data_IF_305553673573
#
_entry.id   IF_305553673573
#
_cell.length_a   1.000
_cell.length_b   1.000
_cell.length_c   1.000
_cell.angle_alpha   90.00
_cell.angle_beta   90.00
_cell.angle_gamma   90.00
#
_symmetry.space_group_name_H-M   'P 1'
#
loop_
_entity.id
_entity.type
_entity.pdbx_description
1 polymer ?
#
# COMPACT_ATOMS: atom_id res chain seq x y z
N UNK A 1 23.64 -2.77 -0.79
CA UNK A 1 22.00 -3.61 -0.61
C UNK A 1 21.84 -3.91 -1.94
N UNK A 2 21.63 -4.92 -2.15
CA UNK A 2 20.32 -5.92 -3.31
C UNK A 2 19.57 -6.36 -2.75
N UNK A 3 18.27 -5.21 -3.91
CA UNK A 3 17.22 -5.78 -3.36
C UNK A 3 15.97 -6.12 -3.97
N UNK A 4 15.22 -6.74 -3.27
CA UNK A 4 14.64 -7.41 -4.19
C UNK A 4 12.80 -7.08 -4.53
N UNK A 5 12.76 -6.36 -5.13
CA UNK A 5 10.77 -5.94 -4.93
C UNK A 5 10.33 -6.61 -5.49
N UNK A 6 8.85 -6.93 -5.07
CA UNK A 6 8.35 -7.87 -5.35
C UNK A 6 6.72 -7.35 -5.36
N UNK A 7 6.53 -7.09 -6.67
CA UNK A 7 5.53 -6.15 -7.12
C UNK A 7 6.05 -4.77 -8.08
N UNK A 8 6.60 -5.10 -8.23
CA UNK A 8 7.89 -3.53 -8.57
C UNK A 8 7.20 -2.52 -9.46
N UNK A 9 6.26 -3.13 -10.99
CA UNK A 9 5.33 -2.51 -11.68
C UNK A 9 4.19 -1.12 -10.78
N UNK A 10 3.85 -2.03 -9.35
CA UNK A 10 3.00 -1.35 -8.57
C UNK A 10 3.59 0.35 -8.31
N UNK A 11 2.27 1.14 -7.93
CA UNK A 11 2.94 2.69 -7.34
C UNK A 11 3.91 2.72 -6.59
N UNK A 12 4.06 2.05 -5.60
CA UNK A 12 5.21 2.04 -4.01
C UNK A 12 5.95 1.02 -4.93
N UNK A 13 6.08 0.22 -5.25
CA UNK A 13 6.87 -0.81 -6.24
C UNK A 13 8.06 0.05 -7.21
N UNK A 14 6.82 1.33 -7.97
CA UNK A 14 8.33 1.56 -8.80
C UNK A 14 8.72 2.48 -8.53
N UNK A 15 8.34 3.32 -7.41
CA UNK A 15 8.79 4.83 -6.96
C UNK A 15 10.36 4.01 -5.89
N UNK A 16 9.77 3.20 -5.09
CA UNK A 16 10.98 2.40 -4.57
C UNK A 16 12.10 1.85 -5.07
N UNK A 17 11.57 1.17 -6.37
CA UNK A 17 12.54 0.95 -7.42
C UNK A 17 13.66 1.97 -7.83
N UNK A 18 12.83 3.00 -8.63
CA UNK A 18 14.04 4.02 -8.80
C UNK A 18 14.38 5.19 -7.83
N UNK A 19 13.87 4.69 -6.67
CA UNK A 19 14.18 5.55 -5.18
C UNK A 19 16.06 4.95 -5.16
N UNK A 20 15.66 3.56 -4.60
CA UNK A 20 16.67 2.41 -4.11
C UNK A 20 18.29 2.91 -5.22
N UNK A 21 18.09 2.53 -6.81
CA UNK A 21 18.84 2.80 -7.37
C UNK A 21 19.16 4.11 -7.61
N UNK A 22 18.64 5.30 -7.33
CA UNK A 22 19.57 6.75 -7.09
C UNK A 22 20.22 6.60 -5.93
N UNK A 23 20.10 5.87 -5.00
CA UNK A 23 20.83 5.46 -3.91
C UNK A 23 22.05 4.93 -3.40
N UNK A 24 22.05 4.59 -5.13
CA UNK A 24 23.46 3.24 -5.40
C UNK A 24 22.84 1.86 -4.69
N UNK A 25 21.75 1.92 -4.39
CA UNK A 25 21.51 0.03 -4.34
C UNK A 25 21.26 -0.62 -5.42
N UNK A 26 21.63 -2.02 -5.22
CA UNK A 26 21.54 -2.82 -6.50
C UNK A 26 19.59 -3.48 -6.36
N UNK A 27 19.02 -3.42 -7.53
CA UNK A 27 17.68 -3.89 -7.43
C UNK A 27 17.09 -4.84 -8.29
N UNK A 28 16.47 -5.65 -7.49
CA UNK A 28 16.05 -7.12 -8.81
C UNK A 28 14.56 -6.61 -8.69
N UNK A 29 13.86 -6.57 -9.84
CA UNK A 29 12.30 -6.34 -9.96
C UNK A 29 11.65 -7.32 -9.80
N UNK A 30 10.74 -7.83 -9.63
CA UNK A 30 9.83 -8.93 -10.02
C UNK A 30 8.07 -8.39 -10.16
N UNK A 31 7.40 -8.39 -11.40
CA UNK A 31 6.28 -8.07 -11.79
C UNK A 31 6.09 -8.36 -12.74
N UNK A 32 4.66 -8.34 -12.56
CA UNK A 32 3.84 -9.46 -13.93
C UNK A 32 3.85 -8.82 -15.71
N UNK A 33 4.15 -7.92 -15.52
CA UNK A 33 4.98 -7.24 -16.68
C UNK A 33 6.35 -7.31 -17.59
N UNK A 34 6.96 -7.96 -16.68
CA UNK A 34 8.29 -7.99 -16.82
C UNK A 34 8.99 -7.06 -16.75
N UNK A 35 8.49 -5.66 -16.76
CA UNK A 35 9.10 -4.16 -17.33
C UNK A 35 8.53 -3.41 -15.71
N UNK A 36 9.59 -2.13 -15.54
CA UNK A 36 9.39 -1.37 -14.17
C UNK A 36 9.29 0.05 -15.14
N UNK A 37 8.26 0.81 -15.16
CA UNK A 37 8.61 2.25 -15.55
C UNK A 37 9.61 3.10 -14.77
N UNK A 38 10.94 3.47 -15.66
CA UNK A 38 12.15 4.58 -15.39
C UNK A 38 12.91 3.42 -14.94
N UNK A 39 12.99 2.22 -15.11
CA UNK A 39 14.33 1.50 -14.25
C UNK A 39 14.41 0.47 -15.64
N UNK A 40 15.93 0.56 -15.05
CA UNK A 40 16.89 -0.37 -16.30
C UNK A 40 17.65 -1.35 -15.03
N UNK A 41 17.19 -2.62 -15.19
CA UNK A 41 18.13 -3.28 -14.34
C UNK A 41 17.17 -4.61 -14.24
N UNK A 42 17.80 -5.51 -13.84
CA UNK A 42 17.36 -7.32 -13.01
C UNK A 42 15.88 -6.93 -13.27
N UNK A 43 15.35 -7.62 -13.87
CA UNK A 43 13.76 -7.58 -14.01
C UNK A 43 13.39 -8.91 -14.38
N UNK A 44 12.57 -9.60 -13.74
CA UNK A 44 12.12 -11.22 -13.98
C UNK A 44 10.31 -10.72 -14.28
N UNK A 45 9.86 -11.58 -15.07
CA UNK A 45 8.10 -11.50 -15.10
C UNK A 45 7.93 -12.30 -14.47
N UNK A 46 7.27 -12.20 -13.18
CA UNK A 46 6.35 -12.89 -12.03
C UNK A 46 5.09 -12.26 -11.87
N UNK A 47 4.05 -13.38 -11.32
CA UNK A 47 3.10 -13.20 -10.82
C UNK A 47 2.84 -13.75 -9.70
N UNK A 48 2.05 -13.37 -8.85
CA UNK A 48 1.37 -14.05 -7.44
C UNK A 48 0.72 -15.52 -7.64
N UNK A 49 1.39 -16.18 -7.08
CA UNK A 49 1.44 -18.07 -7.03
C UNK A 49 2.44 -18.81 -7.83
N UNK A 50 3.33 -17.86 -8.83
CA UNK A 50 4.46 -18.61 -9.19
C UNK A 50 5.42 -18.80 -8.49
N UNK A 51 6.52 -19.73 -8.53
CA UNK A 51 7.85 -19.61 -7.67
C UNK A 51 8.20 -18.81 -7.57
N UNK A 52 9.47 -18.10 -7.03
CA UNK A 52 10.10 -17.49 -7.38
C UNK A 52 11.35 -17.91 -8.13
N UNK A 53 11.55 -16.81 -9.29
CA UNK A 53 12.83 -17.37 -9.90
C UNK A 53 14.44 -17.35 -9.06
N UNK A 54 15.12 -18.17 -9.22
CA UNK A 54 16.25 -18.47 -7.63
C UNK A 54 17.63 -17.36 -8.40
N UNK A 55 17.54 -17.35 -9.89
CA UNK A 55 18.30 -16.09 -10.18
C UNK A 55 17.97 -14.75 -9.69
N UNK A 56 16.53 -14.58 -9.16
CA UNK A 56 16.32 -13.71 -8.86
C UNK A 56 17.00 -13.43 -7.49
N UNK A 57 16.89 -14.27 -6.77
CA UNK A 57 17.22 -14.34 -5.11
C UNK A 57 18.80 -14.33 -4.87
N UNK A 58 19.97 -14.11 -5.92
CA UNK A 58 20.83 -14.25 -6.24
C UNK A 58 21.55 -12.89 -5.53
N UNK A 59 22.39 -12.95 -4.13
CA UNK A 59 23.01 -11.65 -3.72
C UNK A 59 22.16 -11.01 -2.63
N UNK A 60 20.50 -11.32 -2.95
CA UNK A 60 19.66 -10.73 -2.46
C UNK A 60 19.77 -10.22 -0.89
N UNK A 61 20.11 -9.24 -0.18
CA UNK A 61 20.19 -8.74 1.13
C UNK A 61 18.50 -8.68 1.62
N UNK A 62 17.79 -8.01 0.84
CA UNK A 62 16.37 -7.88 1.80
C UNK A 62 15.31 -8.28 0.06
N UNK A 63 14.23 -8.51 0.66
CA UNK A 63 13.34 -8.22 0.06
C UNK A 63 11.97 -7.56 0.59
N UNK A 64 11.20 -6.85 -0.44
CA UNK A 64 10.54 -6.08 -0.11
C UNK A 64 9.05 -6.56 -1.07
N UNK A 65 8.11 -6.97 -0.03
CA UNK A 65 6.24 -7.62 -0.50
C UNK A 65 5.39 -6.50 -0.55
N UNK A 66 5.51 -6.18 -1.74
CA UNK A 66 4.22 -5.16 -2.43
C UNK A 66 3.00 -5.53 -3.17
N UNK A 67 3.41 -6.70 -3.72
CA UNK A 67 2.67 -7.63 -4.69
C UNK A 67 1.09 -7.72 -4.29
N UNK A 68 -0.11 -7.34 -4.50
CA UNK A 68 -1.56 -7.68 -4.34
C UNK A 68 -2.37 -7.48 -5.56
N UNK A 69 -3.19 -8.39 -5.28
CA UNK A 69 -4.36 -8.61 -6.50
C UNK A 69 -5.72 -8.32 -5.65
N UNK A 70 -6.05 -7.71 -7.01
CA UNK A 70 -7.35 -6.72 -6.08
C UNK A 70 -8.57 -7.22 -6.90
N UNK A 71 -8.69 -8.74 -7.45
CA UNK A 71 -9.92 -9.10 -7.83
C UNK A 71 -10.50 -10.07 -6.81
N UNK A 72 -11.23 -8.81 -6.42
CA UNK A 72 -12.73 -9.37 -5.31
C UNK A 72 -12.20 -10.58 -4.52
N UNK A 73 -12.59 -11.25 -3.81
CA UNK A 73 -12.19 -12.55 -3.29
C UNK A 73 -11.19 -13.44 -3.40
N UNK A 74 -11.43 -13.78 -4.77
CA UNK A 74 -10.19 -14.70 -5.25
C UNK A 74 -9.20 -14.06 -5.14
N UNK A 75 -8.88 -12.81 -5.27
CA UNK A 75 -7.58 -11.87 -5.83
C UNK A 75 -6.98 -11.96 -4.50
N UNK A 76 -8.20 -11.86 -3.08
CA UNK A 76 -7.68 -12.03 -1.83
C UNK A 76 -7.11 -13.17 -1.51
N UNK A 77 -7.48 -14.36 -1.77
CA UNK A 77 -7.30 -15.48 -1.23
C UNK A 77 -5.80 -16.07 -2.12
N UNK A 78 -5.58 -15.53 -3.21
CA UNK A 78 -4.45 -15.96 -4.14
C UNK A 78 -3.06 -15.03 -3.67
N UNK A 79 -3.46 -13.69 -2.99
CA UNK A 79 -2.85 -12.89 -2.29
C UNK A 79 -1.97 -13.68 -1.39
N UNK A 80 -3.34 -13.86 0.02
CA UNK A 80 -2.29 -14.37 1.07
C UNK A 80 -1.64 -15.61 0.98
N UNK A 81 -2.42 -16.64 0.17
CA UNK A 81 -1.17 -17.93 0.01
C UNK A 81 -0.20 -17.39 -0.84
N UNK A 82 -0.51 -17.29 -1.48
CA UNK A 82 1.14 -16.50 -2.83
C UNK A 82 2.48 -15.94 -1.80
N UNK A 83 1.59 -15.32 -0.73
CA UNK A 83 2.76 -14.02 -0.22
C UNK A 83 3.43 -14.87 1.34
N UNK A 84 2.73 -15.80 1.13
CA UNK A 84 3.09 -16.59 2.70
C UNK A 84 4.19 -17.56 1.97
N UNK A 85 3.83 -18.02 0.94
CA UNK A 85 4.75 -19.31 0.06
C UNK A 85 6.25 -18.33 -0.33
N UNK A 86 5.79 -17.22 -1.07
CA UNK A 86 6.65 -16.49 -1.35
C UNK A 86 7.77 -16.38 -0.54
N UNK A 87 7.21 -15.83 1.07
CA UNK A 87 8.41 -15.03 2.32
C UNK A 87 8.98 -16.62 2.64
N UNK A 88 8.00 -17.34 2.51
CA UNK A 88 9.41 -19.14 2.72
C UNK A 88 10.48 -19.46 1.99
N UNK A 89 10.15 -19.46 0.40
CA UNK A 89 10.73 -19.61 -0.39
C UNK A 89 12.03 -18.45 -0.14
N UNK A 90 11.90 -17.18 0.31
CA UNK A 90 13.55 -16.41 -0.20
C UNK A 90 13.92 -16.68 1.67
N UNK A 91 13.18 -17.24 2.64
CA UNK A 91 13.86 -17.21 3.61
C UNK A 91 14.47 -18.82 3.63
N UNK A 92 13.94 -19.71 2.80
CA UNK A 92 14.84 -20.98 2.41
C UNK A 92 15.95 -20.49 1.45
N UNK A 93 15.74 -19.39 0.70
CA UNK A 93 17.16 -19.20 -0.34
C UNK A 93 18.21 -18.02 1.05
N UNK A 94 17.73 -18.35 1.99
CA UNK A 94 18.66 -17.30 2.82
C UNK A 94 18.67 -16.05 2.66
N UNK A 95 18.06 -15.41 2.52
CA UNK A 95 17.45 -13.60 2.48
C UNK A 95 17.13 -13.13 3.66
N UNK A 96 18.30 -12.25 4.44
CA UNK A 96 18.44 -12.65 5.76
C UNK A 96 17.78 -11.96 6.74
N UNK A 97 16.56 -10.63 5.68
CA UNK A 97 15.61 -9.32 6.05
C UNK A 97 14.22 -9.39 5.20
N UNK A 98 13.51 -9.46 5.19
CA UNK A 98 12.06 -8.84 4.50
C UNK A 98 10.94 -7.85 4.86
N UNK A 99 10.95 -7.56 4.29
CA UNK A 99 9.46 -5.99 4.77
C UNK A 99 8.36 -6.80 3.71
N UNK A 100 7.15 -7.09 4.77
CA UNK A 100 6.26 -7.23 4.52
C UNK A 100 5.04 -5.90 4.48
N UNK A 101 4.44 -5.50 3.40
CA UNK A 101 3.96 -4.13 2.92
C UNK A 101 2.28 -4.68 3.69
N UNK A 102 2.37 -4.05 4.59
CA UNK A 102 0.64 -4.47 5.44
C UNK A 102 -0.11 -3.00 4.77
N UNK A 103 -0.91 -2.83 6.03
CA UNK A 103 -1.41 -1.44 5.62
C UNK A 103 -1.85 -0.63 6.86
N UNK A 104 -2.34 0.16 7.13
CA UNK A 104 -2.77 1.15 8.40
C UNK A 104 -4.74 0.49 8.64
N UNK A 105 -5.45 0.09 7.21
CA UNK A 105 -6.41 -0.83 7.64
C UNK A 105 -6.12 -2.21 8.18
N UNK A 106 -5.17 -2.88 8.33
CA UNK A 106 -5.29 -4.20 8.81
C UNK A 106 -5.45 -3.67 10.45
N UNK A 107 -6.59 -4.62 10.63
CA UNK A 107 -5.94 -4.79 12.48
C UNK A 107 -7.83 -5.12 12.45
N UNK A 108 -8.35 -5.91 14.03
CA UNK A 108 -9.38 -6.84 14.00
C UNK A 108 -10.49 -6.00 13.28
N UNK A 109 -10.60 -4.72 13.50
CA UNK A 109 -11.95 -3.81 13.29
C UNK A 109 -11.87 -4.11 11.61
N UNK A 110 -11.30 -4.44 10.74
CA UNK A 110 -10.50 -4.31 9.46
C UNK A 110 -12.45 -4.20 8.84
N UNK A 111 -13.05 -3.73 8.01
CA UNK A 111 -14.39 -3.94 7.11
C UNK A 111 -14.10 -4.15 5.70
N UNK A 112 -12.75 -3.83 5.22
CA UNK A 112 -12.74 -3.85 4.13
C UNK A 112 -11.44 -5.26 3.61
N UNK A 113 -11.98 -5.97 2.74
CA UNK A 113 -11.62 -7.06 2.00
C UNK A 113 -10.10 -6.72 1.99
N UNK A 114 -9.40 -5.36 1.65
CA UNK A 114 -8.00 -5.17 1.61
C UNK A 114 -7.90 -5.44 3.02
N UNK A 115 -8.13 -4.79 3.97
CA UNK A 115 -7.27 -4.61 5.38
C UNK A 115 -7.49 -6.16 5.63
N UNK A 116 -8.73 -6.66 5.68
CA UNK A 116 -8.90 -8.44 6.08
C UNK A 116 -7.39 -9.04 5.86
N UNK A 117 -7.41 -9.43 4.62
CA UNK A 117 -6.30 -9.93 3.25
C UNK A 117 -4.90 -9.62 4.09
N UNK A 118 -4.47 -8.22 4.38
CA UNK A 118 -3.58 -7.63 5.05
C UNK A 118 -3.77 -8.33 6.36
N UNK A 119 -3.94 -8.48 7.17
CA UNK A 119 -4.29 -8.03 8.30
C UNK A 119 -4.40 -10.31 8.52
N UNK A 120 -4.68 -10.94 7.78
CA UNK A 120 -4.33 -12.24 7.79
C UNK A 120 -2.89 -12.90 7.51
N UNK A 121 -2.54 -12.31 6.63
CA UNK A 121 -1.13 -12.16 6.21
C UNK A 121 -0.16 -12.10 7.41
N UNK A 122 -0.38 -11.14 8.00
CA UNK A 122 0.22 -10.29 8.94
C UNK A 122 0.42 -11.70 10.19
N UNK A 123 -0.87 -12.57 10.19
CA UNK A 123 -1.23 -13.04 10.99
C UNK A 123 -0.43 -14.95 10.79
N UNK A 124 -0.18 -14.94 9.47
CA UNK A 124 0.55 -15.85 9.13
C UNK A 124 1.85 -16.13 9.07
N UNK A 125 2.44 -14.14 9.40
CA UNK A 125 4.23 -14.48 9.29
C UNK A 125 4.45 -13.74 10.65
N UNK A 126 3.50 -14.03 11.41
CA UNK A 126 3.55 -13.58 13.31
C UNK A 126 4.88 -14.76 13.49
N UNK A 127 5.67 -14.30 14.59
CA UNK A 127 6.78 -15.12 14.98
C UNK A 127 8.29 -15.33 13.93
N UNK A 128 7.92 -15.00 12.68
CA UNK A 128 8.97 -15.04 11.79
C UNK A 128 10.08 -13.97 11.90
N UNK A 129 11.02 -14.14 12.81
CA UNK A 129 12.11 -13.12 13.05
C UNK A 129 12.93 -12.68 12.42
N UNK A 130 12.75 -12.89 10.50
CA UNK A 130 13.00 -12.16 9.59
C UNK A 130 12.54 -11.67 8.55
N UNK A 131 11.26 -11.09 9.40
CA UNK A 131 9.84 -10.49 8.48
C UNK A 131 9.55 -9.12 9.31
N UNK A 132 9.50 -7.75 8.94
CA UNK A 132 9.34 -7.00 9.36
C UNK A 132 7.98 -6.73 8.55
N UNK A 133 6.46 -5.98 9.35
CA UNK A 133 5.42 -5.83 9.05
C UNK A 133 5.35 -4.14 8.56
N UNK A 134 5.40 -3.55 7.64
CA UNK A 134 5.53 -2.63 7.57
C UNK A 134 4.11 -2.15 7.28
N UNK A 135 3.58 -1.31 8.01
CA UNK A 135 1.89 -0.99 8.03
C UNK A 135 2.08 1.34 7.51
N UNK A 136 2.06 1.14 6.40
CA UNK A 136 1.89 2.77 5.69
C UNK A 136 0.43 3.06 6.21
N UNK A 137 0.31 4.44 6.47
CA UNK A 137 -0.75 5.11 6.05
C UNK A 137 -1.16 5.19 4.39
N UNK A 138 -1.90 6.36 4.38
CA UNK A 138 -2.26 6.85 3.08
C UNK A 138 -1.04 7.54 2.06
N UNK A 139 -0.52 6.82 1.25
CA UNK A 139 0.58 7.20 0.49
C UNK A 139 -0.04 8.68 -0.72
N UNK A 140 0.43 9.59 -0.12
CA UNK A 140 0.42 10.72 -1.27
C UNK A 140 1.10 10.46 -2.26
N UNK A 141 0.67 10.98 -3.47
CA UNK A 141 1.49 10.67 -4.86
C UNK A 141 0.69 10.47 -6.27
N UNK A 142 1.83 10.60 -7.10
CA UNK A 142 0.96 10.44 -8.71
C UNK A 142 0.22 8.59 -8.53
N UNK A 143 -0.15 8.36 -7.56
CA UNK A 143 -0.66 6.69 -7.63
C UNK A 143 -1.64 6.82 -6.55
N UNK A 144 -1.82 5.22 -6.52
CA UNK A 144 -2.86 4.23 -5.43
C UNK A 144 -4.08 5.45 -5.43
N UNK A 145 -4.69 5.31 -4.47
CA UNK A 145 -6.21 5.43 -3.60
C UNK A 145 -6.03 7.46 -3.95
N UNK A 146 -4.74 7.50 -3.47
CA UNK A 146 -5.06 9.15 -3.51
C UNK A 146 -4.97 9.37 -4.50
N UNK A 147 -4.45 8.87 -6.02
CA UNK A 147 -4.68 9.73 -7.33
C UNK A 147 -6.67 9.33 -8.00
N UNK A 148 -6.80 8.48 -7.22
CA UNK A 148 -8.52 8.06 -7.58
C UNK A 148 -8.79 9.19 -6.90
N UNK A 149 -8.35 9.47 -5.41
CA UNK A 149 -9.17 10.97 -4.61
C UNK A 149 -8.74 12.49 -5.36
N UNK A 150 -7.57 12.62 -6.07
CA UNK A 150 -7.28 13.84 -6.86
C UNK A 150 -8.17 13.88 -8.28
N UNK A 151 -8.22 12.83 -8.65
CA UNK A 151 -8.89 12.76 -10.05
C UNK A 151 -10.17 12.83 -9.76
N UNK A 152 -10.88 12.98 -8.84
CA UNK A 152 -12.40 13.08 -8.30
C UNK A 152 -12.34 14.34 -8.23
N UNK A 153 -11.45 14.95 -7.44
CA UNK A 153 -11.54 16.46 -6.70
C UNK A 153 -11.19 17.22 -8.28
N UNK A 154 -10.68 16.83 -9.39
CA UNK A 154 -10.69 17.52 -10.40
C UNK A 154 -11.49 16.97 -11.22
N UNK A 155 -12.18 16.64 -11.66
CA UNK A 155 -13.60 16.14 -12.40
C UNK A 155 -14.83 16.67 -11.96
N UNK A 156 -14.87 16.42 -10.46
CA UNK A 156 -16.09 16.50 -9.65
C UNK A 156 -16.58 18.15 -9.69
N UNK A 157 -17.68 18.57 -10.02
CA UNK A 157 -17.73 19.92 -9.21
C UNK A 157 -18.43 20.05 -7.75
N UNK A 158 -18.83 18.98 -7.67
CA UNK A 158 -19.56 18.36 -6.30
C UNK A 158 -18.88 17.26 -6.01
N UNK A 159 -18.09 16.67 -5.04
CA UNK A 159 -17.89 15.90 -4.12
C UNK A 159 -18.19 15.16 -3.18
N UNK A 160 -18.95 14.12 -3.28
CA UNK A 160 -19.64 13.42 -2.11
C UNK A 160 -18.41 13.07 -1.04
N UNK A 161 -18.07 13.29 0.24
CA UNK A 161 -17.80 12.53 0.91
C UNK A 161 -18.62 11.72 2.71
N UNK A 162 -17.97 11.03 2.67
CA UNK A 162 -18.67 10.47 4.27
C UNK A 162 -18.83 11.44 4.99
N UNK A 163 -19.64 12.14 6.01
CA UNK A 163 -20.05 12.79 6.94
C UNK A 163 -18.97 14.19 6.79
N UNK A 164 -19.06 14.88 5.59
CA UNK A 164 -18.27 15.42 4.81
C UNK A 164 -17.23 15.83 4.91
N UNK A 165 -16.64 14.11 5.08
CA UNK A 165 -15.19 14.36 5.58
C UNK A 165 -14.18 14.64 6.38
N UNK A 166 -14.98 14.47 7.68
CA UNK A 166 -14.36 14.99 9.03
C UNK A 166 -13.50 13.85 9.45
N UNK A 167 -13.72 12.58 8.83
CA UNK A 167 -13.03 11.22 8.88
C UNK A 167 -11.21 11.16 8.67
N UNK A 168 -10.38 11.29 9.94
CA UNK A 168 -9.09 11.50 9.82
C UNK A 168 -8.07 10.07 9.13
N UNK A 169 -7.24 10.50 8.61
CA UNK A 169 -6.10 9.44 7.95
C UNK A 169 -5.31 10.20 8.46
N UNK A 170 -4.21 8.38 8.62
CA UNK A 170 -2.63 8.69 8.57
C UNK A 170 -2.02 9.10 7.22
N UNK A 171 -0.97 10.27 6.67
CA UNK A 171 -0.74 9.77 5.66
C UNK A 171 0.94 10.32 5.53
N UNK A 172 1.70 10.07 4.35
CA UNK A 172 2.87 9.75 4.27
C UNK A 172 3.08 9.71 3.01
N UNK A 173 4.21 10.80 2.53
CA UNK A 173 4.76 11.25 1.52
C UNK A 173 5.27 9.82 0.40
N UNK A 174 5.17 9.86 -0.74
CA UNK A 174 5.91 8.73 -1.56
C UNK A 174 7.28 8.70 -1.23
N UNK A 175 7.78 9.81 -0.97
CA UNK A 175 8.99 10.03 -1.45
C UNK A 175 9.61 9.64 -0.03
N UNK A 176 9.24 9.98 1.17
CA UNK A 176 9.43 10.21 2.61
C UNK A 176 9.29 8.25 2.95
N UNK A 177 8.29 7.60 2.27
CA UNK A 177 7.87 6.24 2.53
C UNK A 177 9.59 5.48 1.54
N UNK A 178 9.78 6.03 0.99
CA UNK A 178 10.87 5.08 0.22
C UNK A 178 12.13 5.55 0.88
N UNK A 179 12.63 6.68 1.40
CA UNK A 179 13.75 7.11 1.93
C UNK A 179 13.31 6.18 3.44
N UNK A 180 12.04 5.87 4.40
CA UNK A 180 12.21 4.98 5.47
C UNK A 180 12.20 3.38 5.09
N UNK A 181 11.63 3.04 4.04
CA UNK A 181 11.55 1.90 3.97
C UNK A 181 12.93 1.45 3.16
N UNK A 182 14.01 2.26 2.80
CA UNK A 182 15.75 1.75 2.11
C UNK A 182 16.15 1.96 4.04
N UNK A 183 16.01 3.07 4.79
CA UNK A 183 16.58 2.94 6.12
C UNK A 183 16.27 1.57 6.96
N UNK A 184 15.05 1.01 7.05
CA UNK A 184 14.79 -0.13 7.67
C UNK A 184 15.19 -1.32 7.33
N UNK A 185 15.45 -1.35 5.78
CA UNK A 185 16.15 -2.06 5.22
C UNK A 185 17.95 -2.30 5.47
N UNK A 186 18.45 -1.65 5.87
CA UNK A 186 19.52 -0.90 6.10
C UNK A 186 20.22 -1.71 7.33
N UNK A 187 19.43 -1.29 8.30
CA UNK A 187 19.58 -1.21 9.77
C UNK A 187 19.36 -2.34 10.15
N UNK A 188 20.05 -3.17 11.43
CA UNK A 188 19.29 -4.31 12.30
C UNK A 188 18.36 -3.87 13.35
N UNK A 189 16.54 -3.69 12.91
CA UNK A 189 16.05 -3.12 13.43
C UNK A 189 16.03 -4.54 14.88
N UNK A 190 15.31 -4.10 16.13
CA UNK A 190 14.98 -4.70 16.82
C UNK A 190 13.14 -5.07 16.73
N UNK A 191 12.79 -4.17 15.75
CA UNK A 191 11.09 -4.40 15.65
C UNK A 191 10.46 -5.10 14.80
N UNK A 192 9.24 -6.19 15.11
CA UNK A 192 8.68 -6.55 13.99
C UNK A 192 7.83 -6.13 13.36
N UNK A 193 6.93 -4.98 13.70
CA UNK A 193 6.21 -4.08 13.37
C UNK A 193 6.52 -2.91 13.14
N UNK A 194 6.61 -2.04 12.20
CA UNK A 194 6.68 -0.42 12.06
C UNK A 194 5.33 0.17 10.88
N UNK A 195 5.21 0.90 12.19
CA UNK A 195 3.89 1.41 11.23
C UNK A 195 4.54 3.37 10.54
N UNK A 196 4.42 3.42 9.36
CA UNK A 196 4.59 4.34 8.49
C UNK A 196 4.01 5.92 8.62
N UNK A 197 3.88 6.54 8.82
CA UNK A 197 2.61 7.51 8.69
C UNK A 197 2.87 8.78 9.79
N UNK A 198 2.66 10.02 8.97
CA UNK A 198 2.99 11.06 9.77
C UNK A 198 1.95 11.31 11.20
N UNK A 199 2.64 12.00 12.54
CA UNK A 199 2.12 11.68 13.65
C UNK A 199 0.52 12.86 13.57
N UNK A 200 0.81 13.71 12.81
CA UNK A 200 -0.45 14.81 12.37
C UNK A 200 -1.63 14.16 11.33
N UNK A 201 -2.86 13.26 11.96
CA UNK A 201 -3.52 12.54 11.07
C UNK A 201 -4.60 13.93 10.18
N UNK A 202 -4.87 13.66 8.72
CA UNK A 202 -5.13 14.82 8.03
C UNK A 202 -6.89 13.90 7.22
N UNK A 203 -7.64 15.25 7.98
CA UNK A 203 -9.30 15.26 7.03
C UNK A 203 -9.02 14.27 5.71
N UNK A 204 -10.09 13.78 5.50
CA UNK A 204 -10.67 13.17 4.35
C UNK A 204 -10.98 14.64 3.32
N UNK A 205 -11.26 15.43 3.85
CA UNK A 205 -11.86 16.77 3.46
C UNK A 205 -10.77 17.45 3.15
N UNK A 206 -9.71 17.68 3.83
CA UNK A 206 -8.28 18.38 3.64
C UNK A 206 -7.84 18.03 2.59
N UNK A 207 -7.12 16.64 2.20
CA UNK A 207 -7.02 15.87 1.38
C UNK A 207 -7.63 16.22 -0.23
N UNK A 208 -8.44 16.58 -0.58
CA UNK A 208 -9.33 16.44 -1.58
C UNK A 208 -9.59 17.59 -1.77
N UNK A 209 -9.78 18.90 -0.73
CA UNK A 209 -9.35 20.12 -1.23
C UNK A 209 -8.31 20.40 -1.57
N UNK A 210 -6.86 20.08 -0.89
CA UNK A 210 -5.48 20.26 -1.79
C UNK A 210 -5.21 20.06 -2.61
N UNK A 211 -5.79 18.39 -2.86
CA UNK A 211 -6.06 17.88 -4.72
C UNK A 211 -6.14 18.65 -5.50
N UNK A 212 -7.68 19.34 -5.49
CA UNK A 212 -8.44 20.31 -6.33
C UNK A 212 -7.30 21.64 -5.97
N UNK A 213 -6.90 22.22 -5.42
CA UNK A 213 -6.29 23.27 -5.07
C UNK A 213 -4.93 23.35 -6.27
N UNK A 214 -4.63 22.61 -5.66
CA UNK A 214 -3.21 22.23 -6.73
C UNK A 214 -3.46 22.21 -8.37
N UNK A 215 -4.39 22.24 -8.71
CA UNK A 215 -5.25 22.30 -10.24
C UNK A 215 -6.21 23.41 -10.22
N UNK A 216 -6.09 24.45 -9.41
CA UNK A 216 -7.05 25.58 -9.19
C UNK A 216 -8.45 25.47 -9.35
N UNK A 217 -8.67 24.25 -8.68
CA UNK A 217 -10.49 23.87 -8.81
C UNK A 217 -10.73 24.26 -6.72
N UNK A 218 -12.18 24.23 -7.03
CA UNK A 218 -12.12 24.05 -5.26
C UNK A 218 -13.97 23.66 -5.67
N UNK A 219 -13.92 21.98 -5.53
CA UNK A 219 -15.17 21.43 -5.33
C UNK A 219 -16.05 21.88 -4.33
N UNK A 220 -17.30 21.72 -4.82
CA UNK A 220 -18.35 21.61 -3.44
C UNK A 220 -18.31 20.30 -2.29
N UNK A 221 -17.98 20.35 -0.99
CA UNK A 221 -18.11 19.01 -0.71
C UNK A 221 -19.48 18.58 -0.24
N UNK A 222 -20.31 17.70 -0.81
CA UNK A 222 -21.22 17.41 0.04
C UNK A 222 -21.63 16.30 0.89
N UNK A 223 -21.95 16.35 2.20
CA UNK A 223 -22.03 15.90 3.41
C UNK A 223 -22.94 14.63 2.94
N UNK A 224 -22.75 13.42 3.27
CA UNK A 224 -23.32 12.21 2.86
C UNK A 224 -23.19 11.20 3.89
N UNK A 225 -24.72 10.92 4.64
CA UNK A 225 -23.99 9.42 5.70
C UNK A 225 -23.01 8.25 4.81
N UNK A 226 -22.47 8.07 5.42
CA UNK A 226 -21.35 6.55 4.89
C UNK A 226 -22.28 5.57 4.46
N UNK A 227 -23.50 4.99 5.15
CA UNK A 227 -24.09 4.09 4.72
C UNK A 227 -25.02 4.11 3.31
N UNK A 228 -25.41 5.77 3.28
CA UNK A 228 -25.40 6.22 2.01
C UNK A 228 -25.35 5.92 1.09
N UNK A 229 -23.51 6.55 1.11
CA UNK A 229 -22.98 6.63 0.15
C UNK A 229 -22.19 5.10 0.01
N UNK A 230 -22.40 4.03 0.30
CA UNK A 230 -22.16 2.71 0.52
C UNK A 230 -23.41 1.83 -0.58
N UNK A 231 -24.68 2.34 -0.29
CA UNK A 231 -25.72 2.18 -0.59
C UNK A 231 -25.71 2.08 -2.16
N UNK A 232 -25.24 3.88 -2.87
CA UNK A 232 -24.97 4.68 -3.81
C UNK A 232 -24.10 3.55 -4.22
N UNK A 233 -22.54 3.51 -4.08
CA UNK A 233 -21.82 2.79 -4.67
C UNK A 233 -21.98 1.17 -5.08
N UNK A 234 -22.93 0.43 -3.79
CA UNK A 234 -23.56 -1.06 -4.79
C UNK A 234 -24.38 -0.66 -5.95
N UNK A 235 -25.33 0.08 -5.67
CA UNK A 235 -26.41 0.73 -7.39
C UNK A 235 -25.51 0.55 -8.07
N UNK A 236 -24.20 1.85 -8.22
CA UNK A 236 -23.53 2.06 -9.51
C UNK A 236 -22.87 0.63 -9.67
N UNK A 237 -22.13 -0.01 -9.04
CA UNK A 237 -21.66 -1.42 -9.80
C UNK A 237 -22.88 -2.04 -10.37
N UNK A 238 -24.16 -2.35 -9.58
CA UNK A 238 -24.71 -2.92 -9.90
C UNK A 238 -25.82 -2.67 -11.44
N UNK A 239 -25.52 -1.00 -11.83
CA UNK A 239 -25.70 -0.27 -13.48
C UNK A 239 -24.69 -0.46 -13.87
N UNK A 240 -22.86 -1.19 -13.51
CA UNK A 240 -22.24 -1.09 -14.40
C UNK A 240 -21.15 0.77 -14.24
N UNK A 241 -21.67 0.92 -13.40
CA UNK A 241 -21.49 2.78 -13.52
C UNK A 241 -19.66 2.97 -12.76
N UNK A 242 -18.69 2.82 -13.86
CA UNK A 242 -17.18 3.09 -13.07
C UNK A 242 -17.40 4.30 -12.57
N UNK A 243 -17.31 4.35 -11.35
CA UNK A 243 -16.72 5.42 -10.22
C UNK A 243 -15.17 5.27 -9.81
N UNK A 244 -14.51 6.06 -9.59
CA UNK A 244 -13.30 6.23 -8.92
C UNK A 244 -12.90 5.67 -7.92
N UNK A 245 -14.06 5.59 -7.23
CA UNK A 245 -14.01 5.32 -5.39
C UNK A 245 -14.77 3.82 -5.57
N UNK A 246 -14.29 2.53 -5.15
CA UNK A 246 -15.63 1.41 -4.85
C UNK A 246 -15.58 1.36 -3.71
N UNK A 247 -16.55 0.47 -3.33
CA UNK A 247 -17.42 -0.08 -2.09
C UNK A 247 -16.08 -0.11 -0.91
N UNK A 248 -15.29 -0.91 -1.55
CA UNK A 248 -14.23 -1.61 -0.42
C UNK A 248 -13.12 -0.58 0.07
N UNK A 249 -12.73 0.60 -0.88
CA UNK A 249 -12.01 1.96 -0.49
C UNK A 249 -13.17 2.48 0.50
N UNK A 250 -14.39 2.53 0.09
CA UNK A 250 -14.56 3.64 1.34
C UNK A 250 -15.25 2.82 2.82
N UNK A 251 -14.91 1.86 3.06
CA UNK A 251 -15.27 0.90 3.99
C UNK A 251 -13.48 0.87 4.80
N UNK A 252 -12.73 0.87 4.22
CA UNK A 252 -11.55 0.98 4.30
C UNK A 252 -11.49 2.43 5.42
N UNK A 253 -12.19 3.37 4.93
CA UNK A 253 -11.68 5.28 5.37
C UNK A 253 -12.75 4.84 6.20
N UNK A 254 -13.99 4.40 6.61
CA UNK A 254 -14.62 4.42 7.52
C UNK A 254 -14.40 3.67 8.67
N UNK A 255 -13.85 2.11 8.55
CA UNK A 255 -13.16 1.66 9.61
C UNK A 255 -11.90 2.13 9.92
N UNK A 256 -10.87 2.72 8.94
CA UNK A 256 -9.69 3.29 9.52
C UNK A 256 -10.11 4.43 10.48
N UNK A 257 -11.10 5.33 10.86
CA UNK A 257 -11.70 5.65 11.85
C UNK A 257 -11.44 5.30 13.21
N UNK A 258 -11.22 3.99 13.54
CA UNK A 258 -11.31 3.19 15.03
C UNK A 258 -9.82 2.50 15.05
N UNK A 259 -9.18 2.68 14.21
CA UNK A 259 -7.67 2.04 13.88
C UNK A 259 -6.84 2.07 15.01
N UNK A 260 -6.01 1.25 15.39
CA UNK A 260 -5.53 2.15 17.08
C UNK A 260 -3.76 2.01 16.86
N UNK A 261 -3.34 1.99 15.45
CA UNK A 261 -2.01 1.92 14.92
C UNK A 261 -1.15 3.50 15.46
N UNK A 262 -0.41 3.67 16.23
CA UNK A 262 0.40 4.56 16.61
C UNK A 262 1.98 4.76 15.64
N UNK A 263 2.39 6.00 15.28
CA UNK A 263 3.11 5.97 14.11
C UNK A 263 4.54 5.29 14.97
N UNK A 264 5.26 5.03 14.09
CA UNK A 264 6.72 4.34 15.02
C UNK A 264 7.71 6.27 15.14
N UNK A 265 8.40 5.95 16.31
CA UNK A 265 9.18 6.58 16.34
C UNK A 265 10.31 6.67 15.80
N UNK A 266 10.56 8.23 15.65
CA UNK A 266 11.78 8.34 14.46
C UNK A 266 13.45 7.62 14.88
N UNK A 267 13.08 7.37 16.26
CA UNK A 267 14.69 6.58 16.81
C UNK A 267 14.70 5.47 16.07
N UNK A 268 13.59 4.89 15.73
CA UNK A 268 13.76 3.30 15.54
C UNK A 268 13.21 3.44 13.94
N UNK A 269 13.55 4.11 13.04
CA UNK A 269 13.04 4.80 11.88
C UNK A 269 14.71 4.93 11.26
#
# INVERSE_FOLDING_TARGET
MRILVIGAAGFIGSNLTCYAVSQGHGVVALCRSGKVHGFVGDTFKWGLGQPVPLAALDEVDCAVHLAHDFDGDTGARLTQEATLVCVDQIRAAGVARQLFFSSYSAGEHACSLYGQTKLAIEKGIAGNGDVIIVRPGLVVGNGGIYSKIRTAAMRLPVVPLPDGGSGKVPVIGIEQLCQRVISIAGRQSVLHEINLFDSELVSLRTLVLDAARQVGRRPLILPIPGGLLLFGLGLAKLLHIALPINEDNLRGFISNQSALHHATSEDYL
#
